data_IF_732357587834
#
_entry.id   IF_732357587834
#
_cell.length_a   1.000
_cell.length_b   1.000
_cell.length_c   1.000
_cell.angle_alpha   90.00
_cell.angle_beta   90.00
_cell.angle_gamma   90.00
#
_symmetry.space_group_name_H-M   'P 1'
#
loop_
_entity.id
_entity.type
_entity.pdbx_description
1 polymer ?
#
# COMPACT_ATOMS: atom_id res chain seq x y z
N UNK A 1 23.78 -37.57 -14.82
CA UNK A 1 22.83 -38.11 -15.37
C UNK A 1 21.80 -38.65 -14.46
N UNK A 2 21.38 -38.67 -13.06
CA UNK A 2 20.45 -38.68 -12.55
C UNK A 2 19.65 -38.30 -11.98
N UNK A 3 19.24 -37.01 -11.99
CA UNK A 3 18.12 -35.90 -11.56
C UNK A 3 16.65 -36.11 -13.16
N UNK A 4 17.36 -36.20 -13.85
CA UNK A 4 15.99 -36.24 -15.21
C UNK A 4 15.52 -37.46 -15.45
N UNK A 5 16.13 -38.61 -14.28
CA UNK A 5 14.93 -39.91 -14.68
C UNK A 5 14.19 -40.10 -13.32
N UNK A 6 13.78 -39.04 -12.77
CA UNK A 6 12.89 -38.87 -11.61
C UNK A 6 11.58 -38.37 -11.78
N UNK A 7 11.48 -37.62 -12.04
CA UNK A 7 10.18 -36.85 -12.59
C UNK A 7 9.54 -37.66 -14.00
N UNK A 8 10.51 -38.26 -14.61
CA UNK A 8 9.38 -39.38 -15.94
C UNK A 8 9.40 -40.39 -14.92
N UNK A 9 10.14 -41.19 -14.41
CA UNK A 9 9.04 -42.33 -13.34
C UNK A 9 7.85 -42.20 -12.75
N UNK A 10 8.39 -40.88 -11.99
CA UNK A 10 7.06 -39.85 -11.27
C UNK A 10 5.73 -40.08 -12.45
N UNK A 11 5.75 -39.64 -13.42
CA UNK A 11 5.17 -39.51 -14.62
C UNK A 11 4.45 -40.81 -15.10
N UNK A 12 5.37 -41.53 -15.07
CA UNK A 12 5.08 -42.69 -15.51
C UNK A 12 4.15 -43.63 -14.73
N UNK A 13 4.01 -43.54 -13.17
CA UNK A 13 3.68 -43.99 -11.81
C UNK A 13 2.11 -43.43 -12.00
N UNK A 14 2.49 -42.06 -12.44
CA UNK A 14 1.05 -41.49 -12.25
C UNK A 14 -0.17 -42.03 -13.24
N UNK A 15 0.88 -42.40 -14.81
CA UNK A 15 0.03 -42.70 -15.87
C UNK A 15 -0.71 -43.74 -15.74
N UNK A 16 0.01 -44.98 -14.98
CA UNK A 16 -0.35 -45.91 -14.67
C UNK A 16 -1.70 -46.39 -14.11
N UNK A 17 -1.85 -45.26 -12.83
CA UNK A 17 -2.94 -45.02 -12.65
C UNK A 17 -4.32 -44.28 -12.99
N UNK A 18 -4.88 -44.98 -14.01
CA UNK A 18 -5.85 -44.21 -15.14
C UNK A 18 -6.43 -43.01 -14.18
N UNK A 19 -7.30 -43.77 -12.66
CA UNK A 19 -8.32 -42.23 -11.99
C UNK A 19 -7.35 -41.23 -11.42
N UNK A 20 -6.22 -41.41 -11.03
CA UNK A 20 -5.42 -40.38 -10.69
C UNK A 20 -5.16 -39.56 -11.85
N UNK A 21 -4.51 -39.62 -12.95
CA UNK A 21 -4.37 -39.56 -14.21
C UNK A 21 -5.29 -38.35 -15.02
N UNK A 22 -6.67 -39.39 -14.60
CA UNK A 22 -7.60 -37.91 -15.38
C UNK A 22 -7.91 -37.14 -14.03
N UNK A 23 -8.18 -37.37 -13.07
CA UNK A 23 -8.15 -36.29 -11.75
C UNK A 23 -6.65 -35.21 -12.46
N UNK A 24 -5.88 -35.40 -12.54
CA UNK A 24 -4.93 -34.56 -12.42
C UNK A 24 -4.75 -33.75 -13.57
N UNK A 25 -5.26 -34.36 -14.75
CA UNK A 25 -6.05 -33.90 -16.33
C UNK A 25 -6.90 -32.79 -16.07
N UNK A 26 -8.22 -33.34 -15.73
CA UNK A 26 -9.00 -32.32 -15.10
C UNK A 26 -8.09 -31.17 -14.11
N UNK A 27 -7.59 -31.38 -13.26
CA UNK A 27 -6.94 -29.97 -12.75
C UNK A 27 -6.68 -29.16 -13.18
N UNK A 28 -5.18 -29.65 -14.54
CA UNK A 28 -4.74 -28.78 -15.50
C UNK A 28 -5.48 -27.71 -16.01
N UNK A 29 -6.73 -28.42 -16.50
CA UNK A 29 -7.92 -27.54 -17.58
C UNK A 29 -8.64 -26.80 -16.57
N UNK A 30 -8.74 -27.11 -15.40
CA UNK A 30 -9.22 -26.54 -14.57
C UNK A 30 -8.03 -24.87 -14.20
N UNK A 31 -7.30 -24.97 -13.99
CA UNK A 31 -6.26 -24.17 -13.46
C UNK A 31 -5.78 -23.38 -15.29
N UNK A 32 -5.93 -23.93 -16.29
CA UNK A 32 -5.56 -23.49 -17.50
C UNK A 32 -7.10 -22.01 -17.53
N UNK A 33 -8.24 -22.64 -17.48
CA UNK A 33 -9.61 -22.12 -17.40
C UNK A 33 -9.70 -21.26 -16.78
N UNK A 34 -8.98 -21.17 -15.01
CA UNK A 34 -9.03 -19.76 -14.13
C UNK A 34 -7.67 -19.14 -14.80
N UNK A 35 -6.95 -19.37 -15.49
CA UNK A 35 -5.94 -18.38 -15.60
C UNK A 35 -6.32 -18.01 -17.33
N UNK A 36 -7.40 -18.28 -17.75
CA UNK A 36 -7.57 -18.15 -19.19
C UNK A 36 -7.03 -17.94 -20.50
N UNK A 37 -6.46 -19.60 -19.66
CA UNK A 37 -6.17 -19.84 -21.40
C UNK A 37 -6.93 -20.56 -22.34
N UNK A 38 -6.46 -20.61 -23.40
CA UNK A 38 -7.06 -21.35 -24.54
C UNK A 38 -7.19 -22.68 -24.29
N UNK A 39 -8.54 -23.00 -24.25
CA UNK A 39 -8.38 -24.62 -24.13
C UNK A 39 -9.07 -24.89 -25.99
N UNK A 40 -9.11 -24.37 -27.04
CA UNK A 40 -9.45 -24.61 -28.07
C UNK A 40 -7.83 -24.12 -28.79
N UNK A 41 -6.94 -25.06 -29.94
CA UNK A 41 -6.01 -24.82 -30.61
C UNK A 41 -6.45 -24.09 -31.47
N UNK A 42 -6.33 -22.56 -30.84
CA UNK A 42 -6.68 -21.32 -32.07
C UNK A 42 -5.11 -21.19 -32.61
N UNK A 43 -5.98 -20.76 -34.19
CA UNK A 43 -4.50 -19.94 -35.17
C UNK A 43 -3.75 -18.99 -34.11
N UNK A 44 -2.42 -19.21 -33.99
CA UNK A 44 -1.72 -17.96 -33.50
C UNK A 44 -2.19 -16.56 -33.95
N UNK A 45 -2.71 -15.68 -33.56
CA UNK A 45 -2.53 -14.41 -33.95
C UNK A 45 -1.63 -13.52 -32.44
N UNK A 46 -0.44 -14.07 -32.38
CA UNK A 46 0.17 -13.18 -31.51
C UNK A 46 1.43 -13.92 -30.63
N UNK A 47 1.63 -13.84 -29.43
CA UNK A 47 2.76 -14.49 -28.45
C UNK A 47 1.95 -15.10 -28.04
N UNK A 48 2.39 -16.56 -27.88
CA UNK A 48 1.48 -18.03 -27.60
C UNK A 48 2.29 -17.99 -25.77
N UNK A 49 0.71 -17.75 -25.26
CA UNK A 49 1.35 -18.04 -23.45
C UNK A 49 1.46 -19.16 -22.67
N UNK A 50 2.82 -19.00 -22.47
CA UNK A 50 3.30 -20.33 -21.80
C UNK A 50 2.83 -21.33 -20.17
N UNK A 51 1.69 -22.34 -20.65
CA UNK A 51 0.97 -22.08 -18.89
C UNK A 51 2.28 -23.16 -18.30
N UNK A 52 2.61 -22.74 -16.94
CA UNK A 52 3.40 -23.49 -15.91
C UNK A 52 2.65 -23.75 -14.92
N UNK A 53 2.88 -25.73 -14.55
CA UNK A 53 2.29 -25.78 -13.14
C UNK A 53 2.35 -25.20 -12.07
N UNK A 54 4.41 -25.04 -11.80
CA UNK A 54 4.41 -24.24 -10.67
C UNK A 54 4.25 -22.62 -10.06
N UNK A 55 4.46 -22.34 -11.35
CA UNK A 55 3.67 -20.63 -11.35
C UNK A 55 2.16 -20.40 -11.19
N UNK A 56 1.19 -21.15 -11.75
CA UNK A 56 0.54 -21.76 -11.36
C UNK A 56 -0.37 -21.90 -10.16
N UNK A 57 0.02 -22.97 -9.41
CA UNK A 57 0.12 -23.61 -7.93
C UNK A 57 0.82 -22.62 -7.13
N UNK A 58 1.56 -21.58 -7.13
CA UNK A 58 2.18 -20.67 -5.94
C UNK A 58 1.26 -19.58 -6.24
N UNK A 59 0.94 -19.25 -7.39
CA UNK A 59 -0.11 -17.92 -7.51
C UNK A 59 -1.51 -18.14 -6.81
N UNK A 60 -2.22 -19.29 -6.63
CA UNK A 60 -3.32 -19.49 -6.16
C UNK A 60 -3.22 -20.06 -4.31
N UNK A 61 -4.19 -19.93 -3.74
CA UNK A 61 -4.57 -20.29 -2.63
C UNK A 61 -4.85 -21.95 -3.00
N UNK A 62 -3.98 -23.33 -3.22
CA UNK A 62 -4.22 -24.42 -3.81
C UNK A 62 -3.88 -25.73 -2.10
N UNK A 63 -4.56 -26.63 -2.55
CA UNK A 63 -3.82 -27.74 -1.02
C UNK A 63 -2.50 -28.03 -1.46
N UNK A 64 -1.99 -28.16 -0.40
CA UNK A 64 -0.54 -28.26 -0.23
C UNK A 64 0.40 -29.18 -1.27
N UNK A 65 -0.90 -30.71 -1.38
CA UNK A 65 -0.30 -31.69 -2.44
C UNK A 65 -0.54 -31.40 -3.91
N UNK A 66 -1.03 -30.12 -4.12
CA UNK A 66 -0.97 -30.39 -5.60
C UNK A 66 0.13 -29.47 -5.81
N UNK A 67 0.63 -28.42 -5.06
CA UNK A 67 1.50 -27.98 -5.39
C UNK A 67 3.31 -28.66 -5.10
N UNK A 68 3.20 -29.70 -4.27
CA UNK A 68 4.14 -30.76 -3.88
C UNK A 68 3.91 -31.40 -5.81
N UNK A 69 3.13 -32.01 -5.89
CA UNK A 69 2.88 -32.89 -7.22
C UNK A 69 3.11 -32.22 -8.52
N UNK A 70 2.77 -30.53 -8.63
CA UNK A 70 3.61 -30.24 -9.93
C UNK A 70 5.05 -29.86 -9.53
N UNK A 71 5.51 -29.62 -8.34
CA UNK A 71 7.03 -29.60 -8.62
C UNK A 71 7.68 -30.76 -8.48
N UNK A 72 7.21 -32.08 -8.15
CA UNK A 72 7.82 -33.37 -8.55
C UNK A 72 7.78 -33.48 -10.10
N UNK A 73 6.69 -33.00 -10.63
CA UNK A 73 6.81 -33.47 -11.94
C UNK A 73 7.12 -32.67 -12.93
N UNK A 74 7.48 -31.22 -12.14
CA UNK A 74 7.99 -30.38 -12.85
C UNK A 74 9.10 -29.20 -12.67
N UNK A 75 10.07 -30.12 -11.72
CA UNK A 75 11.16 -29.47 -11.26
C UNK A 75 11.83 -27.63 -11.90
N UNK A 76 12.00 -28.21 -13.22
CA UNK A 76 12.50 -27.27 -14.21
C UNK A 76 11.75 -25.58 -14.36
N UNK A 77 10.42 -25.95 -13.85
CA UNK A 77 9.92 -24.42 -13.80
C UNK A 77 9.98 -23.74 -12.73
N UNK A 78 10.40 -24.05 -11.75
CA UNK A 78 11.33 -23.28 -10.27
C UNK A 78 11.97 -22.34 -11.06
N UNK A 79 12.71 -22.42 -11.71
CA UNK A 79 13.74 -21.48 -12.30
C UNK A 79 13.72 -20.65 -13.28
N UNK A 80 12.28 -20.62 -14.12
CA UNK A 80 12.06 -20.25 -15.28
C UNK A 80 10.68 -18.98 -14.87
N UNK A 81 10.93 -17.77 -15.69
CA UNK A 81 10.35 -16.87 -15.51
C UNK A 81 9.45 -16.65 -15.88
N UNK A 82 8.33 -16.82 -15.32
CA UNK A 82 7.04 -15.63 -15.98
C UNK A 82 6.80 -14.72 -16.47
N UNK A 83 6.54 -14.27 -17.91
CA UNK A 83 6.68 -13.64 -18.42
C UNK A 83 5.29 -12.55 -19.21
N UNK A 84 4.47 -12.73 -18.25
CA UNK A 84 3.25 -12.32 -17.60
C UNK A 84 2.40 -13.10 -18.97
N UNK A 85 2.93 -14.64 -18.75
CA UNK A 85 1.97 -15.71 -18.77
C UNK A 85 0.82 -16.13 -18.33
N UNK A 86 0.69 -15.95 -17.00
CA UNK A 86 -0.24 -16.14 -15.72
C UNK A 86 -1.44 -15.02 -16.35
N UNK A 87 -0.45 -14.20 -15.73
CA UNK A 87 -1.28 -12.42 -15.89
C UNK A 87 -1.04 -11.93 -17.07
N UNK A 88 -1.71 -11.54 -18.11
CA UNK A 88 -1.67 -11.06 -19.20
C UNK A 88 -1.70 -9.68 -18.68
N UNK A 89 -0.69 -8.79 -19.37
CA UNK A 89 -0.82 -7.01 -18.97
C UNK A 89 -1.59 -6.56 -20.19
N UNK A 90 -2.36 -5.71 -20.25
CA UNK A 90 -2.93 -4.78 -21.45
C UNK A 90 -1.66 -4.14 -21.86
N UNK A 91 -0.69 -3.91 -21.07
CA UNK A 91 0.08 -2.63 -21.15
C UNK A 91 1.39 -3.45 -21.87
N UNK A 92 1.60 -3.11 -23.03
CA UNK A 92 3.00 -3.88 -23.65
C UNK A 92 4.11 -3.33 -23.58
N UNK A 93 4.42 -2.41 -22.53
CA UNK A 93 5.45 -1.86 -22.10
C UNK A 93 5.92 -2.19 -20.74
N UNK A 94 4.83 -2.93 -20.16
CA UNK A 94 5.29 -3.84 -18.68
C UNK A 94 5.49 -5.54 -18.65
N UNK A 95 6.95 -5.28 -18.85
CA UNK A 95 6.90 -6.85 -19.42
C UNK A 95 7.20 -7.22 -17.49
N UNK A 96 6.54 -7.74 -17.12
CA UNK A 96 6.61 -8.63 -15.82
C UNK A 96 7.33 -10.04 -16.11
N UNK A 97 8.79 -9.80 -15.72
CA UNK A 97 9.45 -10.94 -15.48
C UNK A 97 9.42 -11.44 -14.23
N UNK A 98 8.69 -12.40 -13.92
CA UNK A 98 8.63 -13.12 -12.31
C UNK A 98 8.66 -14.06 -11.78
N UNK A 99 9.76 -14.41 -11.30
CA UNK A 99 10.33 -16.00 -10.57
C UNK A 99 8.64 -16.77 -9.69
N UNK A 100 8.31 -18.13 -9.62
CA UNK A 100 7.36 -18.29 -8.71
C UNK A 100 7.39 -18.08 -7.24
N UNK A 101 8.55 -17.66 -6.74
CA UNK A 101 8.73 -16.75 -5.56
C UNK A 101 7.70 -15.64 -5.23
N UNK A 102 8.41 -14.72 -6.86
CA UNK A 102 7.16 -13.85 -6.42
C UNK A 102 5.84 -13.84 -6.12
N UNK A 103 5.65 -15.27 -7.52
CA UNK A 103 3.81 -15.30 -7.25
C UNK A 103 3.07 -15.73 -6.01
N UNK A 104 3.90 -16.76 -5.59
CA UNK A 104 3.74 -17.38 -3.94
C UNK A 104 3.91 -16.13 -3.05
N UNK A 105 4.69 -15.39 -3.41
CA UNK A 105 5.12 -13.91 -2.13
C UNK A 105 3.96 -12.83 -2.51
N UNK A 106 2.80 -12.75 -3.77
CA UNK A 106 2.05 -12.02 -3.34
C UNK A 106 0.50 -12.85 -3.70
N UNK A 107 0.65 -14.04 -3.49
CA UNK A 107 -0.61 -15.01 -3.53
C UNK A 107 -1.36 -14.73 -2.21
N UNK A 108 -2.77 -15.18 -2.50
CA UNK A 108 -3.37 -15.15 -1.16
C UNK A 108 -3.12 -15.94 -0.23
N UNK A 109 -2.82 -17.00 -0.24
CA UNK A 109 -1.89 -18.83 0.23
C UNK A 109 -1.56 -17.87 1.75
N UNK A 110 -2.18 -17.73 2.34
CA UNK A 110 -1.45 -17.57 4.44
C UNK A 110 -1.69 -18.50 5.41
N UNK A 111 -0.69 -18.48 6.33
CA UNK A 111 -0.42 -19.54 7.09
C UNK A 111 0.53 -20.65 6.50
N UNK A 112 0.32 -21.67 7.52
CA UNK A 112 1.56 -22.52 6.84
C UNK A 112 1.47 -23.48 5.69
N UNK A 113 0.14 -23.64 5.16
CA UNK A 113 0.32 -23.80 3.79
C UNK A 113 1.35 -23.24 2.50
N UNK A 114 0.81 -21.65 2.75
CA UNK A 114 1.42 -20.59 1.83
C UNK A 114 2.80 -20.76 2.22
N UNK A 115 3.14 -20.83 3.46
CA UNK A 115 5.03 -20.64 3.91
C UNK A 115 5.42 -21.77 3.49
N UNK A 116 4.70 -23.47 3.55
CA UNK A 116 5.22 -23.92 2.98
C UNK A 116 6.13 -24.07 1.59
N UNK A 117 5.18 -23.42 0.70
CA UNK A 117 5.08 -23.55 -1.25
C UNK A 117 5.98 -22.44 -1.00
N UNK A 118 6.55 -21.21 -0.02
CA UNK A 118 7.55 -20.32 -0.45
C UNK A 118 8.76 -20.92 0.15
N UNK A 119 8.80 -21.98 1.24
CA UNK A 119 9.88 -22.86 1.25
C UNK A 119 10.25 -23.54 0.64
N UNK A 120 9.37 -24.46 0.07
CA UNK A 120 9.84 -25.33 -1.01
C UNK A 120 10.08 -24.86 -2.30
N UNK A 121 10.12 -23.64 -2.61
CA UNK A 121 10.54 -22.97 -4.02
C UNK A 121 11.78 -22.34 -3.38
N UNK A 122 11.88 -21.93 -2.15
CA UNK A 122 13.56 -21.48 -1.86
C UNK A 122 14.79 -22.73 -1.95
N UNK A 123 13.98 -23.88 -1.32
CA UNK A 123 14.79 -24.96 -1.61
C UNK A 123 15.55 -25.33 -3.04
N UNK A 124 14.02 -24.97 -3.85
CA UNK A 124 14.49 -25.61 -5.13
C UNK A 124 15.67 -24.09 -5.74
N UNK A 125 15.30 -22.98 -5.52
CA UNK A 125 15.98 -22.04 -6.23
C UNK A 125 16.66 -20.82 -5.19
N UNK A 126 16.90 -21.18 -4.46
CA UNK A 126 17.65 -19.76 -3.66
C UNK A 126 17.72 -18.86 -4.35
N UNK A 127 18.64 -18.47 -5.28
CA UNK A 127 18.78 -17.12 -6.04
C UNK A 127 17.41 -16.84 -6.58
N UNK A 128 16.39 -17.47 -6.51
CA UNK A 128 14.97 -16.73 -6.53
C UNK A 128 14.64 -15.61 -5.52
N UNK A 129 15.20 -15.43 -4.63
CA UNK A 129 15.07 -14.18 -3.11
C UNK A 129 15.65 -12.75 -3.87
N UNK A 130 16.45 -13.34 -4.91
CA UNK A 130 17.15 -11.85 -5.24
C UNK A 130 16.66 -11.41 -6.54
N UNK A 131 16.23 -12.43 -7.22
CA UNK A 131 15.77 -11.51 -8.81
C UNK A 131 14.16 -10.45 -8.49
N UNK A 132 15.03 -9.64 -9.03
CA UNK A 132 14.14 -8.27 -9.04
C UNK A 132 13.03 -8.57 -10.11
N UNK A 133 11.83 -8.12 -10.13
CA UNK A 133 10.40 -8.49 -10.52
C UNK A 133 10.66 -7.06 -12.16
N UNK A 134 10.19 -7.72 -13.37
CA UNK A 134 10.42 -6.67 -14.66
C UNK A 134 9.99 -5.19 -14.49
N UNK A 135 8.29 -5.40 -13.30
CA UNK A 135 7.42 -4.31 -13.36
C UNK A 135 7.93 -3.11 -12.54
N UNK A 136 8.08 -3.50 -11.44
CA UNK A 136 8.92 -2.32 -10.67
C UNK A 136 10.18 -2.68 -9.78
N UNK A 137 11.12 -3.90 -10.24
CA UNK A 137 12.07 -4.07 -9.43
C UNK A 137 11.76 -4.69 -8.28
N UNK A 138 10.38 -4.91 -7.63
CA UNK A 138 10.62 -5.63 -6.59
C UNK A 138 11.01 -6.93 -6.47
N UNK A 139 11.80 -7.30 -5.58
CA UNK A 139 12.44 -8.56 -4.66
C UNK A 139 11.06 -9.54 -4.56
N UNK A 140 11.00 -10.90 -4.14
CA UNK A 140 10.23 -11.26 -3.53
C UNK A 140 9.77 -10.95 -1.75
N UNK A 141 10.82 -10.13 -1.20
CA UNK A 141 10.71 -9.74 -0.20
C UNK A 141 9.66 -8.11 0.01
N UNK A 142 10.05 -7.41 -1.32
CA UNK A 142 9.09 -6.26 -1.66
C UNK A 142 7.62 -6.82 -1.54
N UNK A 143 7.46 -7.68 -2.03
CA UNK A 143 5.78 -8.67 -2.91
C UNK A 143 5.38 -9.18 -1.43
N UNK A 144 6.09 -9.69 -0.60
CA UNK A 144 5.28 -10.38 0.71
C UNK A 144 4.96 -9.31 1.84
N UNK A 145 5.97 -8.23 2.10
CA UNK A 145 5.73 -7.40 2.89
C UNK A 145 4.20 -6.11 1.93
N UNK A 146 4.60 -5.92 1.02
CA UNK A 146 3.24 -5.32 -0.08
C UNK A 146 1.77 -6.41 0.48
N UNK A 147 2.24 -7.33 0.93
CA UNK A 147 0.78 -8.19 1.23
C UNK A 147 -0.03 -8.07 2.33
N UNK A 148 -1.29 -7.50 1.67
CA UNK A 148 -2.12 -7.46 3.50
C UNK A 148 -2.59 -8.67 3.91
N UNK A 149 -2.92 -10.07 3.07
CA UNK A 149 -3.18 -11.14 3.44
C UNK A 149 -1.52 -11.94 4.27
N UNK A 150 -0.71 -11.73 4.28
CA UNK A 150 0.67 -11.90 4.80
C UNK A 150 1.34 -11.30 5.82
N UNK A 151 0.51 -10.55 7.05
CA UNK A 151 1.20 -9.70 7.52
C UNK A 151 1.84 -10.31 8.49
N UNK A 152 1.95 -11.99 8.83
CA UNK A 152 3.10 -12.14 9.87
C UNK A 152 3.82 -13.17 9.35
N UNK A 153 5.28 -12.35 10.07
CA UNK A 153 6.81 -12.75 9.51
C UNK A 153 7.22 -14.04 9.84
N UNK A 154 6.83 -14.47 10.92
CA UNK A 154 7.07 -16.32 10.41
C UNK A 154 6.00 -16.88 9.48
N UNK A 155 4.55 -17.04 10.51
CA UNK A 155 3.76 -17.87 9.24
C UNK A 155 3.27 -17.74 7.67
N UNK A 156 3.33 -16.33 7.80
CA UNK A 156 3.37 -16.37 6.16
C UNK A 156 4.21 -16.50 5.39
N UNK A 157 5.57 -16.78 5.65
CA UNK A 157 7.08 -16.62 4.86
C UNK A 157 7.98 -15.70 4.39
N UNK A 158 7.04 -14.47 5.54
CA UNK A 158 8.36 -13.54 5.29
C UNK A 158 9.46 -13.71 5.58
N UNK A 159 9.71 -14.22 6.96
CA UNK A 159 10.85 -14.50 7.66
C UNK A 159 11.98 -15.62 6.87
N UNK A 160 11.13 -16.66 5.92
CA UNK A 160 11.92 -17.47 5.29
C UNK A 160 12.47 -17.07 3.93
N UNK A 161 11.74 -16.35 3.30
CA UNK A 161 12.22 -15.17 2.07
C UNK A 161 13.44 -13.97 2.50
N UNK A 162 13.15 -13.31 3.44
CA UNK A 162 14.38 -12.75 4.32
C UNK A 162 15.67 -13.73 4.64
N UNK A 163 15.57 -14.82 5.10
CA UNK A 163 16.81 -15.60 5.68
C UNK A 163 17.60 -15.95 4.47
N UNK A 164 16.53 -16.18 3.05
CA UNK A 164 17.33 -16.82 1.64
C UNK A 164 18.53 -15.34 1.41
N UNK A 165 17.77 -13.84 1.73
CA UNK A 165 18.29 -13.22 0.86
C UNK A 165 18.24 -12.03 1.54
N UNK A 166 19.32 -11.82 3.25
CA UNK A 166 18.76 -10.68 4.42
C UNK A 166 18.92 -9.43 3.62
N UNK A 167 20.17 -9.02 2.66
CA UNK A 167 20.42 -7.80 1.85
C UNK A 167 19.32 -7.21 1.23
N UNK A 168 18.35 -7.88 0.46
CA UNK A 168 16.85 -7.54 0.27
C UNK A 168 16.44 -6.74 1.23
N UNK A 169 16.56 -6.81 2.62
CA UNK A 169 15.62 -5.31 2.86
C UNK A 169 16.39 -3.81 2.78
N UNK A 170 17.46 -3.79 1.70
CA UNK A 170 18.14 -2.50 1.82
C UNK A 170 18.37 -2.64 0.65
N UNK A 171 17.49 -3.24 -0.37
CA UNK A 171 17.82 -3.17 -1.92
C UNK A 171 16.18 -2.20 -2.12
N UNK A 172 16.26 -1.39 -2.91
CA UNK A 172 15.16 -0.57 -4.04
C UNK A 172 14.46 -0.66 -4.19
N UNK A 173 13.45 -0.78 -4.71
CA UNK A 173 12.43 -1.13 -6.08
C UNK A 173 13.10 0.08 -7.12
N UNK A 174 12.62 -0.13 -8.19
CA UNK A 174 12.65 0.86 -9.41
C UNK A 174 11.88 2.56 -8.89
N UNK A 175 11.21 2.73 -7.56
CA UNK A 175 10.94 3.98 -7.36
C UNK A 175 11.61 4.28 -5.93
N UNK A 176 12.19 3.58 -5.51
CA UNK A 176 13.24 3.73 -4.60
C UNK A 176 12.35 3.44 -3.04
N UNK A 177 11.64 2.19 -2.95
CA UNK A 177 11.31 1.72 -2.14
C UNK A 177 11.67 1.00 -1.68
N UNK A 178 11.99 0.71 -0.10
CA UNK A 178 12.73 -0.58 0.45
C UNK A 178 11.40 -1.56 0.75
N UNK A 179 11.34 -2.82 1.05
CA UNK A 179 10.48 -3.51 1.49
C UNK A 179 9.76 -2.90 2.77
N UNK A 180 10.50 -2.12 3.96
CA UNK A 180 9.74 -1.54 4.59
C UNK A 180 8.64 -0.34 4.05
N UNK A 181 8.95 0.40 3.49
CA UNK A 181 8.03 1.19 2.72
C UNK A 181 6.97 0.33 2.20
N UNK A 182 7.13 -0.95 1.69
CA UNK A 182 5.70 -1.41 1.36
C UNK A 182 4.85 -2.21 2.39
N UNK A 183 5.49 -2.32 3.63
CA UNK A 183 5.25 -2.44 4.46
C UNK A 183 4.35 -1.89 5.36
N UNK A 184 4.93 -1.19 5.34
CA UNK A 184 4.50 1.03 5.73
C UNK A 184 2.79 1.03 4.93
N UNK A 185 3.06 0.75 3.59
CA UNK A 185 2.19 1.36 3.02
C UNK A 185 0.34 0.49 3.44
N UNK A 186 1.00 -0.82 3.77
CA UNK A 186 -0.33 -2.27 4.09
C UNK A 186 -0.62 -1.84 5.29
N UNK A 187 -0.51 -1.10 6.34
CA UNK A 187 -0.31 -0.78 7.70
C UNK A 187 -1.81 -0.79 8.35
N UNK A 188 -2.87 -0.19 8.04
CA UNK A 188 -3.85 -0.44 8.44
C UNK A 188 -5.22 -1.53 8.49
N UNK A 189 -4.29 -2.45 7.70
CA UNK A 189 -5.09 -3.59 7.83
C UNK A 189 -4.22 -4.86 8.59
N UNK A 190 -2.82 -4.59 9.56
CA UNK A 190 -2.02 -5.29 10.57
C UNK A 190 -3.34 -5.35 11.68
N UNK A 191 -3.48 -6.43 11.41
CA UNK A 191 -4.21 -7.35 13.07
C UNK A 191 -4.01 -6.25 13.97
N UNK A 192 -4.92 -5.62 14.51
CA UNK A 192 -4.57 -5.49 16.19
C UNK A 192 -4.06 -6.57 16.86
N UNK A 193 -3.47 -6.83 17.21
CA UNK A 193 -2.75 -7.66 18.41
C UNK A 193 -3.36 -7.55 20.24
N UNK A 194 -4.04 -8.16 19.60
CA UNK A 194 -4.12 -7.97 21.55
C UNK A 194 -2.44 -8.34 22.35
N UNK A 195 -3.23 -7.12 23.35
CA UNK A 195 -1.06 -6.89 24.20
C UNK A 195 -0.68 -8.28 24.53
N UNK A 196 0.48 -8.90 23.60
CA UNK A 196 1.05 -9.91 23.85
C UNK A 196 2.33 -10.17 23.49
N UNK A 197 3.21 -10.83 23.75
CA UNK A 197 4.63 -10.44 23.89
C UNK A 197 5.19 -11.35 22.55
N UNK A 198 4.17 -11.34 21.05
CA UNK A 198 4.20 -11.84 20.15
C UNK A 198 4.65 -10.79 18.68
N UNK A 199 4.65 -9.73 19.22
CA UNK A 199 4.93 -9.04 18.22
C UNK A 199 5.85 -9.30 17.49
N UNK A 200 6.91 -9.17 18.23
CA UNK A 200 8.33 -9.66 17.73
C UNK A 200 8.39 -10.78 16.64
N UNK A 201 7.05 -11.74 16.76
CA UNK A 201 7.02 -13.09 16.01
C UNK A 201 6.15 -12.59 14.76
N UNK A 202 5.15 -12.11 14.66
CA UNK A 202 4.19 -11.11 14.09
C UNK A 202 4.51 -10.06 12.83
N UNK A 203 5.18 -9.42 13.43
CA UNK A 203 5.01 -7.52 12.70
C UNK A 203 6.31 -7.80 12.07
N UNK A 204 6.28 -7.76 10.61
CA UNK A 204 7.06 -7.52 9.46
C UNK A 204 7.89 -5.61 9.49
N UNK A 205 7.10 -5.00 9.66
CA UNK A 205 8.01 -3.76 10.32
C UNK A 205 9.06 -4.06 11.29
N UNK A 206 8.50 -4.54 12.34
CA UNK A 206 9.48 -4.80 13.84
C UNK A 206 10.89 -5.32 13.54
N UNK A 207 10.56 -6.58 12.91
CA UNK A 207 11.48 -7.62 11.88
C UNK A 207 12.49 -7.01 10.95
N UNK A 208 12.23 -6.16 9.88
CA UNK A 208 12.88 -5.51 9.30
C UNK A 208 14.19 -4.48 9.65
N UNK A 209 13.49 -3.48 10.61
CA UNK A 209 13.95 -2.75 11.52
C UNK A 209 14.96 -3.18 12.59
N UNK A 210 14.41 -4.58 13.15
CA UNK A 210 15.44 -4.54 13.68
C UNK A 210 16.95 -5.39 13.02
N UNK A 211 16.95 -5.46 11.92
CA UNK A 211 18.20 -6.14 11.22
C UNK A 211 18.56 -4.96 10.20
N UNK A 212 17.58 -4.00 10.18
CA UNK A 212 17.86 -2.94 8.92
C UNK A 212 17.34 -1.15 10.02
N UNK A 213 17.92 -1.19 11.01
CA UNK A 213 17.22 0.09 11.62
C UNK A 213 17.25 1.64 10.25
N UNK A 214 18.11 1.68 10.09
CA UNK A 214 18.61 3.16 8.93
C UNK A 214 17.41 3.19 7.93
N UNK A 215 17.11 1.94 7.48
CA UNK A 215 15.63 1.84 6.64
C UNK A 215 14.58 2.65 6.88
N UNK A 216 14.29 3.15 7.89
CA UNK A 216 13.39 4.02 8.58
C UNK A 216 13.66 5.44 8.07
N UNK A 217 15.12 5.83 7.65
CA UNK A 217 15.93 7.13 7.59
C UNK A 217 15.93 6.85 6.27
N UNK A 218 15.83 5.51 4.86
CA UNK A 218 15.99 6.05 3.44
C UNK A 218 14.47 6.25 2.93
N UNK A 219 14.92 7.11 2.06
CA UNK A 219 14.18 8.27 1.56
C UNK A 219 13.69 7.33 -0.31
N UNK A 220 12.83 7.28 -0.56
CA UNK A 220 11.73 6.64 -1.48
C UNK A 220 12.81 7.91 -2.81
N UNK A 221 12.26 7.86 -4.34
CA UNK A 221 12.34 9.34 -5.07
C UNK A 221 11.48 9.98 -5.26
N UNK A 222 10.53 9.70 -4.45
CA UNK A 222 9.25 10.94 -4.05
C UNK A 222 10.10 11.51 -2.69
N UNK A 223 11.39 11.22 -1.99
CA UNK A 223 11.43 11.86 -0.86
C UNK A 223 10.73 11.28 0.22
N UNK A 224 9.81 10.30 0.35
CA UNK A 224 9.10 10.02 1.27
C UNK A 224 10.13 9.02 2.11
N UNK A 225 9.83 9.33 3.66
CA UNK A 225 10.51 7.54 4.48
C UNK A 225 9.16 6.88 4.52
N UNK A 226 9.36 5.85 5.31
CA UNK A 226 8.42 5.10 6.08
C UNK A 226 6.86 5.39 6.80
N UNK A 227 7.63 6.50 7.30
CA UNK A 227 6.16 7.27 8.72
C UNK A 227 5.82 7.88 7.35
N UNK A 228 6.21 8.43 6.42
CA UNK A 228 5.14 9.21 5.11
C UNK A 228 4.52 8.45 4.85
N UNK A 229 4.67 7.10 4.47
CA UNK A 229 3.57 6.20 3.62
C UNK A 229 2.79 5.69 4.99
N UNK A 230 3.08 5.52 6.12
CA UNK A 230 2.04 5.15 7.32
C UNK A 230 1.01 6.34 7.28
N UNK A 231 1.67 7.58 7.18
CA UNK A 231 0.77 8.82 7.55
C UNK A 231 -0.22 9.22 6.71
N UNK A 232 -0.27 8.40 5.04
CA UNK A 232 -0.78 8.45 3.75
C UNK A 232 -1.99 6.92 3.87
N UNK A 233 -1.53 5.92 4.53
CA UNK A 233 -2.48 5.12 4.59
C UNK A 233 -3.02 4.37 5.74
N UNK A 234 -2.38 4.57 6.93
CA UNK A 234 -2.76 4.10 8.53
C UNK A 234 -3.86 5.02 8.57
N UNK A 235 -4.78 3.84 9.43
CA UNK A 235 -6.43 4.75 10.09
C UNK A 235 -6.09 4.91 11.60
N UNK A 236 -4.93 4.61 12.11
CA UNK A 236 -4.99 5.11 13.52
C UNK A 236 -3.78 5.07 13.75
N UNK A 237 -3.19 5.67 15.21
CA UNK A 237 -1.80 5.31 15.51
C UNK A 237 -1.91 4.22 15.94
N UNK A 238 -0.84 3.39 15.45
CA UNK A 238 -0.37 2.21 16.16
C UNK A 238 1.09 1.58 16.78
N UNK A 239 1.22 0.80 17.24
CA UNK A 239 2.76 0.30 17.35
C UNK A 239 3.59 0.18 16.58
N UNK A 240 3.22 -0.17 15.09
CA UNK A 240 4.16 -0.68 14.33
C UNK A 240 4.69 0.91 13.68
N UNK A 241 3.52 2.05 13.58
CA UNK A 241 4.14 3.45 13.93
C UNK A 241 4.53 3.71 14.59
N UNK A 242 4.81 3.68 16.10
CA UNK A 242 5.86 3.97 17.19
C UNK A 242 6.99 3.20 16.47
N UNK A 243 7.03 1.71 16.29
CA UNK A 243 8.61 1.11 15.68
C UNK A 243 9.48 1.98 15.08
N UNK A 244 8.59 2.42 14.25
CA UNK A 244 9.53 3.02 12.86
C UNK A 244 10.10 4.40 13.19
N UNK A 245 8.74 5.39 14.26
CA UNK A 245 9.54 6.29 14.49
C UNK A 245 10.74 6.24 15.65
N UNK A 246 10.38 5.18 16.81
CA UNK A 246 11.57 5.07 17.23
C UNK A 246 12.78 5.18 16.65
N UNK A 247 13.28 4.06 15.51
CA UNK A 247 14.08 4.03 14.23
C UNK A 247 14.63 4.97 13.79
N UNK A 248 13.77 6.39 13.49
CA UNK A 248 13.77 7.43 13.15
C UNK A 248 13.22 8.65 13.68
N UNK A 249 13.77 9.24 14.95
CA UNK A 249 12.87 10.40 15.66
C UNK A 249 12.79 11.66 14.72
N UNK A 250 13.19 11.41 13.91
CA UNK A 250 13.21 13.08 12.98
C UNK A 250 12.34 12.92 12.15
N UNK A 251 12.28 11.62 11.71
CA UNK A 251 10.75 11.32 10.43
C UNK A 251 9.41 12.30 10.74
N UNK A 252 8.98 12.90 11.67
CA UNK A 252 7.44 13.67 11.85
C UNK A 252 8.38 15.07 11.19
N UNK A 253 9.46 15.52 11.14
CA UNK A 253 10.08 17.04 10.83
C UNK A 253 10.67 16.84 9.20
N UNK A 254 10.72 15.69 8.67
CA UNK A 254 11.16 15.92 7.74
C UNK A 254 10.10 15.93 6.75
N UNK A 255 10.93 16.73 5.47
CA UNK A 255 9.63 16.72 4.46
C UNK A 255 9.49 15.57 3.08
N UNK A 256 9.22 15.72 2.38
CA UNK A 256 8.72 15.07 1.04
C UNK A 256 9.38 15.53 0.10
N UNK A 257 9.95 14.86 -0.98
CA UNK A 257 10.56 15.64 -2.19
C UNK A 257 9.27 16.49 -2.81
N UNK A 258 9.85 17.40 -3.72
CA UNK A 258 9.04 18.80 -4.51
C UNK A 258 7.99 17.84 -5.42
N UNK A 259 8.00 16.84 -5.77
CA UNK A 259 6.98 15.84 -6.46
C UNK A 259 5.69 15.62 -5.90
N UNK A 260 6.23 15.52 -4.30
CA UNK A 260 4.77 15.49 -3.40
C UNK A 260 4.23 16.69 -2.54
N UNK A 261 4.72 17.94 -3.23
CA UNK A 261 4.99 19.61 -2.50
C UNK A 261 5.08 19.59 -1.36
N UNK A 262 6.75 18.71 -1.30
CA UNK A 262 7.41 18.95 -0.09
C UNK A 262 6.98 18.91 1.30
N UNK A 263 5.87 18.12 1.58
CA UNK A 263 5.07 17.71 2.31
C UNK A 263 5.33 16.81 3.59
N UNK A 264 5.13 17.51 4.41
CA UNK A 264 5.12 16.52 5.83
C UNK A 264 4.25 15.53 6.44
N UNK A 265 4.42 14.57 6.99
CA UNK A 265 3.93 13.06 7.66
C UNK A 265 2.38 13.86 7.72
N UNK A 266 2.29 14.94 8.43
CA UNK A 266 1.07 15.41 8.94
C UNK A 266 0.40 16.35 7.81
N UNK A 267 0.86 16.27 6.83
CA UNK A 267 0.15 16.97 5.73
C UNK A 267 -0.31 16.10 4.64
N UNK A 268 0.05 14.52 5.13
CA UNK A 268 -0.55 13.43 4.47
C UNK A 268 -1.37 13.15 5.28
N UNK A 269 -1.14 12.69 6.49
CA UNK A 269 -2.47 11.77 7.06
C UNK A 269 -3.87 13.30 6.96
N UNK A 270 -3.40 14.35 7.38
CA UNK A 270 -4.21 16.14 7.21
C UNK A 270 -5.31 15.47 5.45
N UNK A 271 -4.34 15.10 4.30
CA UNK A 271 -4.86 14.77 3.03
C UNK A 271 -5.57 13.30 3.08
N UNK A 272 -5.27 12.31 3.90
CA UNK A 272 -6.05 10.61 4.07
C UNK A 272 -6.81 10.35 4.36
N UNK A 273 -8.25 10.14 3.70
CA UNK A 273 -9.38 10.19 3.92
C UNK A 273 -9.77 9.35 5.17
N UNK A 274 -9.31 8.47 5.55
CA UNK A 274 -8.91 7.12 5.82
C UNK A 274 -8.14 7.49 7.32
N UNK A 275 -7.13 8.41 7.66
CA UNK A 275 -6.81 8.71 8.83
C UNK A 275 -7.39 9.10 9.65
N UNK A 276 -8.02 9.30 11.25
CA UNK A 276 -8.23 9.17 12.33
C UNK A 276 -7.95 10.33 12.93
N UNK A 277 -8.06 11.04 13.89
CA UNK A 277 -8.01 11.88 14.91
C UNK A 277 -6.59 11.56 15.31
N UNK A 278 -6.65 10.37 16.10
CA UNK A 278 -5.74 9.24 16.74
C UNK A 278 -4.16 9.49 16.07
N UNK A 279 -4.15 9.26 14.65
CA UNK A 279 -2.77 9.43 13.79
C UNK A 279 -2.77 11.07 14.26
N UNK A 280 -3.55 12.07 13.30
CA UNK A 280 -3.13 13.43 13.51
C UNK A 280 -2.79 13.52 14.67
N UNK A 281 -3.59 13.54 15.84
CA UNK A 281 -2.91 14.55 17.16
C UNK A 281 -1.17 13.40 17.64
N UNK A 282 -1.27 12.61 17.16
CA UNK A 282 -0.08 11.87 17.85
C UNK A 282 1.41 12.73 17.09
N UNK A 283 0.71 12.77 15.59
CA UNK A 283 1.89 13.20 14.92
C UNK A 283 1.96 14.66 15.03
N UNK A 284 0.73 15.51 15.24
CA UNK A 284 1.09 16.99 16.19
C UNK A 284 2.15 16.61 17.21
N UNK A 285 1.95 16.11 18.37
CA UNK A 285 2.49 15.98 19.75
C UNK A 285 3.95 15.44 19.25
N UNK A 286 4.24 14.93 18.37
CA UNK A 286 5.44 14.40 17.80
C UNK A 286 6.20 16.15 17.24
N UNK A 287 5.64 16.47 16.78
CA UNK A 287 6.17 17.50 16.05
C UNK A 287 4.78 19.00 15.48
N UNK A 288 4.34 19.77 16.91
CA UNK A 288 3.71 20.93 17.27
C UNK A 288 3.89 21.92 15.68
N UNK A 289 4.84 21.99 15.61
CA UNK A 289 4.97 23.04 14.63
C UNK A 289 5.14 22.73 13.44
N UNK A 290 4.52 21.70 12.97
CA UNK A 290 4.04 20.91 11.56
C UNK A 290 2.47 21.59 11.62
N UNK A 291 1.77 22.03 12.29
CA UNK A 291 0.55 23.01 12.01
C UNK A 291 0.87 24.40 11.58
N UNK A 292 1.95 24.74 11.77
CA UNK A 292 1.93 26.38 11.54
C UNK A 292 2.75 26.23 9.76
N UNK A 293 3.44 24.98 9.83
CA UNK A 293 4.41 25.13 8.03
C UNK A 293 3.08 24.51 7.29
N UNK A 294 3.53 25.52 5.91
CA UNK A 294 3.12 25.12 4.52
C UNK A 294 3.66 23.90 3.75
N UNK A 295 3.33 23.24 3.23
CA UNK A 295 3.46 22.50 2.36
C UNK A 295 4.46 23.56 0.70
N UNK A 296 4.98 22.89 0.10
CA UNK A 296 5.05 23.30 -0.93
C UNK A 296 4.02 23.34 -2.04
N UNK A 297 3.09 23.87 -2.18
CA UNK A 297 1.79 24.33 -2.71
C UNK A 297 1.26 25.57 -2.10
N UNK A 298 1.84 26.13 -0.62
CA UNK A 298 1.62 26.89 0.35
C UNK A 298 0.55 26.65 0.93
N UNK A 299 -0.14 25.23 1.35
CA UNK A 299 -1.06 24.97 2.03
C UNK A 299 -0.94 24.15 3.31
N UNK A 300 -1.69 24.81 4.60
CA UNK A 300 -1.41 24.46 5.73
C UNK A 300 -1.82 23.06 5.83
N UNK A 301 -1.67 22.02 7.17
CA UNK A 301 -2.54 20.78 7.00
C UNK A 301 -4.03 21.14 7.39
N UNK A 302 -4.16 22.11 7.75
CA UNK A 302 -5.71 22.79 8.06
C UNK A 302 -6.75 23.13 6.54
N UNK A 303 -5.65 23.65 5.87
CA UNK A 303 -6.03 23.56 4.23
C UNK A 303 -6.14 22.55 3.93
N UNK A 304 -5.40 21.45 3.83
CA UNK A 304 -5.61 20.37 3.04
C UNK A 304 -6.84 19.45 4.07
N UNK A 305 -6.64 19.36 5.20
CA UNK A 305 -8.01 18.56 5.55
C UNK A 305 -9.11 18.92 5.57
N UNK A 306 -9.33 20.52 4.92
CA UNK A 306 -10.83 21.38 4.45
C UNK A 306 -10.81 20.99 3.11
N UNK A 307 -9.57 20.58 2.18
CA UNK A 307 -9.81 20.21 0.79
C UNK A 307 -10.17 18.87 0.61
N UNK A 308 -9.95 18.14 1.52
CA UNK A 308 -10.29 16.50 1.09
C UNK A 308 -11.54 15.89 2.17
N UNK A 309 -12.34 17.13 2.56
CA UNK A 309 -13.25 17.07 3.43
C UNK A 309 -13.04 15.89 4.22
N UNK A 310 -12.27 15.99 5.55
CA UNK A 310 -12.11 15.63 6.69
C UNK A 310 -12.71 15.95 7.68
N UNK A 311 -13.32 15.03 8.02
CA UNK A 311 -14.57 15.30 9.51
C UNK A 311 -14.14 16.12 10.91
N UNK A 312 -14.59 16.97 11.13
CA UNK A 312 -14.15 18.01 12.33
C UNK A 312 -13.43 16.68 13.39
N UNK A 313 -14.27 15.72 13.65
CA UNK A 313 -13.65 14.32 15.02
C UNK A 313 -12.69 14.16 14.34
N UNK A 314 -12.82 13.42 12.96
CA UNK A 314 -11.55 13.14 11.88
C UNK A 314 -10.56 13.49 12.47
N UNK A 315 -10.03 14.95 12.94
CA UNK A 315 -8.75 14.96 12.96
C UNK A 315 -8.53 16.48 12.53
N UNK A 316 -9.33 17.56 12.27
CA UNK A 316 -10.02 18.44 11.79
C UNK A 316 -9.08 19.53 13.34
N UNK A 317 -10.38 19.13 13.93
CA UNK A 317 -10.53 19.76 16.27
C UNK A 317 -8.77 19.82 16.14
N UNK A 318 -8.51 19.05 16.18
CA UNK A 318 -6.71 18.92 16.38
C UNK A 318 -5.18 19.34 15.72
N UNK A 319 -5.97 19.67 14.70
CA UNK A 319 -5.23 20.72 13.98
C UNK A 319 -5.29 22.18 14.30
N UNK A 320 -6.40 22.35 14.31
CA UNK A 320 -7.10 23.87 14.53
C UNK A 320 -6.82 24.02 16.24
N UNK A 321 -6.31 23.12 17.21
CA UNK A 321 -6.57 23.63 18.62
C UNK A 321 -5.13 23.81 18.78
N UNK A 322 -3.97 22.93 17.75
CA UNK A 322 -2.76 23.01 17.28
C UNK A 322 -2.36 24.58 17.16
N UNK A 323 -2.91 24.67 16.21
CA UNK A 323 -2.43 26.39 15.31
C UNK A 323 -4.28 27.20 15.03
N UNK A 324 -4.97 27.61 16.14
CA UNK A 324 -6.23 28.23 15.80
C UNK A 324 -5.83 29.49 14.96
N UNK A 325 -4.54 29.85 14.43
CA UNK A 325 -4.12 30.97 13.99
C UNK A 325 -4.87 30.77 12.71
N UNK A 326 -4.31 29.50 12.38
CA UNK A 326 -4.40 29.14 10.57
C UNK A 326 -5.83 29.22 10.08
N UNK A 327 -6.67 29.55 10.41
CA UNK A 327 -8.15 29.85 10.16
C UNK A 327 -7.97 31.16 9.33
N UNK A 328 -7.12 31.89 9.82
CA UNK A 328 -7.15 33.53 9.62
C UNK A 328 -5.67 33.96 8.17
N UNK A 329 -4.96 33.14 8.22
CA UNK A 329 -4.04 32.90 7.30
C UNK A 329 -4.69 31.80 6.08
N UNK A 330 -4.54 32.18 4.89
CA UNK A 330 -4.86 31.99 3.51
C UNK A 330 -3.75 31.32 3.05
N UNK A 331 -3.87 30.67 1.96
CA UNK A 331 -2.98 29.80 1.29
C UNK A 331 -1.63 30.75 0.65
N UNK A 332 -0.42 30.13 0.76
CA UNK A 332 0.73 31.11 0.32
C UNK A 332 0.81 30.93 -0.99
N UNK A 333 -0.01 31.01 -2.13
CA UNK A 333 -0.30 30.61 -3.39
C UNK A 333 -0.84 31.52 -3.98
N UNK A 334 -1.09 31.51 -5.39
CA UNK A 334 -1.98 32.33 -6.21
C UNK A 334 -3.23 32.09 -6.22
N UNK A 335 -3.59 31.27 -5.53
CA UNK A 335 -5.49 31.17 -4.94
C UNK A 335 -5.65 32.26 -3.77
N UNK A 336 -4.72 32.35 -2.60
CA UNK A 336 -4.69 32.95 -1.66
C UNK A 336 -6.05 32.48 -0.64
N UNK A 337 -6.71 30.96 -1.02
CA UNK A 337 -7.87 31.04 0.16
C UNK A 337 -7.57 30.64 1.57
N UNK A 338 -8.54 30.51 2.24
CA UNK A 338 -8.75 30.73 3.66
C UNK A 338 -9.52 28.55 3.58
N UNK A 339 -9.04 28.21 5.19
CA UNK A 339 -9.66 27.15 5.44
C UNK A 339 -11.04 27.29 5.38
N UNK A 340 -12.41 27.96 5.34
CA UNK A 340 -13.05 28.03 4.96
C UNK A 340 -13.89 27.95 3.40
N UNK A 341 -13.05 29.25 2.63
CA UNK A 341 -13.13 28.52 1.13
C UNK A 341 -12.88 27.48 0.67
N UNK A 342 -11.99 26.98 0.67
CA UNK A 342 -11.52 25.24 0.85
C UNK A 342 -12.75 24.23 1.31
N UNK A 343 -12.66 24.55 2.35
CA UNK A 343 -14.41 23.51 2.70
C UNK A 343 -15.59 24.27 1.81
N UNK A 344 -15.99 25.30 1.60
CA UNK A 344 -16.62 25.09 0.31
C UNK A 344 -16.56 25.11 -0.77
N UNK A 345 -15.48 25.15 -1.24
CA UNK A 345 -15.18 24.66 -2.76
C UNK A 345 -15.19 23.07 -2.41
N UNK A 346 -14.75 22.61 -1.39
CA UNK A 346 -14.54 20.92 -1.77
C UNK A 346 -16.58 20.22 -1.93
N UNK A 347 -16.28 19.36 -3.36
CA UNK A 347 -17.67 18.89 -3.43
C UNK A 347 -18.28 17.48 -2.45
N UNK A 348 -17.57 17.48 -1.23
CA UNK A 348 -18.20 16.47 -0.51
C UNK A 348 -19.60 17.04 0.18
N UNK A 349 -20.91 16.63 0.15
CA UNK A 349 -21.99 16.91 0.81
C UNK A 349 -21.56 17.09 2.30
N UNK A 350 -20.40 15.94 2.85
CA UNK A 350 -20.57 15.90 4.62
C UNK A 350 -19.52 17.04 4.93
N UNK A 351 -19.02 18.06 4.37
CA UNK A 351 -18.09 18.76 4.92
C UNK A 351 -19.34 20.16 5.02
N UNK A 352 -20.79 19.94 4.85
CA UNK A 352 -21.82 20.97 5.60
C UNK A 352 -21.32 21.34 7.17
N UNK A 353 -21.43 20.44 8.26
CA UNK A 353 -20.53 20.39 9.51
C UNK A 353 -19.54 20.49 9.73
N UNK A 354 -18.93 20.75 9.10
CA UNK A 354 -17.05 21.46 8.84
C UNK A 354 -17.57 23.01 8.74
N UNK A 355 -18.09 23.35 7.39
CA UNK A 355 -18.35 24.69 7.30
C UNK A 355 -19.06 25.29 8.40
N UNK A 356 -20.04 24.75 9.19
CA UNK A 356 -21.38 25.39 9.93
C UNK A 356 -20.01 25.49 11.20
N UNK A 357 -19.24 24.20 11.89
CA UNK A 357 -18.61 24.51 12.75
C UNK A 357 -17.13 25.90 12.55
N UNK A 358 -16.49 25.51 11.42
CA UNK A 358 -15.78 26.76 11.05
C UNK A 358 -15.97 28.23 11.03
N UNK A 359 -17.35 28.20 10.33
CA UNK A 359 -17.98 29.49 10.42
C UNK A 359 -18.14 29.81 11.85
N UNK A 360 -18.40 29.19 12.57
CA UNK A 360 -19.17 29.72 14.34
C UNK A 360 -17.75 29.72 15.04
N UNK A 361 -16.37 29.40 14.69
CA UNK A 361 -15.36 30.25 15.03
C UNK A 361 -14.67 31.21 14.63
N UNK A 362 -15.40 31.42 13.37
CA UNK A 362 -14.93 32.15 12.41
C UNK A 362 -15.29 32.65 12.00
N UNK A 363 -16.47 33.75 11.99
CA UNK A 363 -17.57 34.64 11.01
C UNK A 363 -17.21 35.10 9.86
N UNK A 364 -16.08 36.15 10.58
CA UNK A 364 -15.59 37.06 9.70
C UNK A 364 -14.61 36.59 8.50
N UNK A 365 -14.46 35.23 8.38
CA UNK A 365 -13.99 34.09 7.32
C UNK A 365 -14.98 34.69 6.11
N UNK A 366 -16.61 34.51 6.68
CA UNK A 366 -17.50 34.54 5.04
C UNK A 366 -17.22 35.37 4.30
N UNK A 367 -17.01 36.97 5.02
CA UNK A 367 -16.77 37.71 4.34
C UNK A 367 -15.67 38.34 3.44
N UNK A 368 -14.88 37.23 3.74
CA UNK A 368 -13.41 36.87 2.91
C UNK A 368 -13.42 36.95 1.07
N UNK A 369 -12.53 37.55 0.61
CA UNK A 369 -12.73 37.62 -1.10
C UNK A 369 -10.74 36.85 -0.96
N UNK A 370 -11.36 36.12 -2.20
CA UNK A 370 -9.81 35.38 -2.44
C UNK A 370 -9.24 36.35 -3.66
N UNK A 371 -8.36 35.91 -4.42
CA UNK A 371 -7.66 37.09 -5.11
C UNK A 371 -8.61 37.14 -6.36
N UNK A 372 -9.37 36.44 -7.06
CA UNK A 372 -10.64 36.94 -7.75
C UNK A 372 -11.45 37.46 -7.19
N UNK A 373 -11.77 38.08 -6.12
CA UNK A 373 -13.24 38.21 -5.33
C UNK A 373 -14.11 37.59 -4.90
N UNK A 374 -13.87 36.23 -5.33
CA UNK A 374 -14.96 35.45 -4.48
C UNK A 374 -15.40 34.96 -3.06
N UNK A 375 -16.33 35.01 -2.70
CA UNK A 375 -16.50 34.59 -1.25
C UNK A 375 -16.64 33.22 -1.23
N UNK A 376 -16.38 32.75 0.36
CA UNK A 376 -16.90 31.02 0.31
C UNK A 376 -18.11 31.12 -0.22
N UNK A 377 -19.18 31.75 0.20
CA UNK A 377 -20.76 31.24 -0.72
C UNK A 377 -20.21 31.23 -2.37
N UNK A 378 -19.50 32.05 -2.91
CA UNK A 378 -19.71 31.53 -4.24
C UNK A 378 -19.35 30.24 -4.63
N UNK A 379 -18.01 30.01 -4.04
CA UNK A 379 -17.43 28.80 -4.18
C UNK A 379 -18.34 27.66 -3.69
N UNK A 380 -18.78 27.79 -2.57
CA UNK A 380 -20.01 26.56 -2.85
C UNK A 380 -21.25 26.59 -3.51
N UNK A 381 -21.53 27.72 -3.70
CA UNK A 381 -22.53 27.31 -4.96
C UNK A 381 -22.23 27.17 -6.03
N UNK A 382 -20.53 27.33 -6.52
CA UNK A 382 -20.27 26.25 -7.35
C UNK A 382 -19.61 25.51 -7.66
N UNK A 383 -19.56 24.94 -6.74
CA UNK A 383 -19.42 23.41 -6.60
C UNK A 383 -21.08 22.94 -6.58
N UNK A 384 -22.05 22.90 -6.51
CA UNK A 384 -22.96 22.02 -7.12
C UNK A 384 -23.74 21.50 -6.49
N UNK A 385 -22.95 20.84 -5.65
CA UNK A 385 -23.58 19.51 -4.53
C UNK A 385 -23.62 19.96 -3.04
N UNK A 386 -24.39 21.77 -2.67
CA UNK A 386 -24.70 21.51 -1.67
C UNK A 386 -26.25 21.74 -1.29
N UNK A 387 -26.72 21.15 -0.22
CA UNK A 387 -27.99 21.57 0.09
C UNK A 387 -28.02 23.17 1.21
N UNK A 388 -28.94 23.98 1.12
CA UNK A 388 -29.15 25.08 2.13
C UNK A 388 -28.95 24.60 3.49
N UNK A 389 -29.34 24.05 3.68
CA UNK A 389 -29.72 23.76 5.11
C UNK A 389 -28.27 22.73 6.14
N UNK A 390 -28.32 21.28 5.61
CA UNK A 390 -27.19 20.55 5.79
C UNK A 390 -25.79 20.34 5.02
N UNK A 391 -26.11 21.20 3.61
CA UNK A 391 -24.40 21.79 3.03
C UNK A 391 -23.73 22.89 3.61
N UNK A 392 -23.94 23.83 4.40
CA UNK A 392 -23.78 24.74 5.13
C UNK A 392 -23.72 26.00 4.67
N UNK A 393 -24.95 26.17 3.47
CA UNK A 393 -24.79 27.58 2.63
C UNK A 393 -25.31 28.37 3.69
N UNK A 394 -26.41 27.93 4.48
CA UNK A 394 -27.20 28.93 5.13
C UNK A 394 -26.33 29.26 6.23
N UNK A 395 -25.34 28.56 6.70
CA UNK A 395 -24.48 29.12 7.71
C UNK A 395 -23.21 30.02 7.15
N UNK A 396 -22.44 30.19 5.53
CA UNK A 396 -22.10 31.03 5.11
C UNK A 396 -23.22 32.02 4.99
N UNK A 397 -23.89 31.99 4.50
CA UNK A 397 -25.11 33.71 4.16
C UNK A 397 -25.27 33.89 5.30
N UNK A 398 -25.69 33.87 6.43
CA UNK A 398 -25.81 34.09 7.98
C UNK A 398 -24.61 34.71 8.32
N UNK A 399 -22.95 34.11 7.95
CA UNK A 399 -22.07 34.79 9.01
C UNK A 399 -21.73 36.01 8.35
N UNK A 400 -22.27 36.31 6.78
CA UNK A 400 -21.58 37.43 5.87
C UNK A 400 -22.72 38.47 6.50
#
# INVERSE_FOLDING_TARGET
EGEDTEPKALLAKLEANSKLHQRWKTTIKLLRAAFRFSMVKATPTGRERIFRMVHATSAIKCHPTLFLLAKALHPEQAQQFDENDLFPSTDKASSSSQTPLHLAAASGANGEGGRAVIKSLLEMDPPAAQHADGTNGNLPLHRIAANERKSHWTLDGAKEVFRAYPRGAQVPDKKGRLPLHRAAEVISKHVSFEESDDMALCSVIYNLLQEYPAGASHADKEGRLPLHAIAENAKDWCEEARIVLDANPAAPRTRANRDLHNRLPLHLAAASPHARGSLIQELLRLNPRGAMQSDGAGKLPLHIACETSKEWDGGVSAIYESNQGALQQPEANDRGWTALQMAAASSSSSTGELIVKLTSLYGDAAGRRDKRGRYALHLACASGSRSWEEGGLHALFSAY
#
